data_IF_564950774777
#
_entry.id   IF_564950774777
#
_cell.length_a   1.000
_cell.length_b   1.000
_cell.length_c   1.000
_cell.angle_alpha   90.00
_cell.angle_beta   90.00
_cell.angle_gamma   90.00
#
_symmetry.space_group_name_H-M   'P 1'
#
loop_
_entity.id
_entity.type
_entity.pdbx_description
1 polymer ?
#
# COMPACT_ATOMS: atom_id res chain seq x y z
N UNK A 1 -8.87 25.38 -64.14
CA UNK A 1 -9.01 25.34 -62.73
C UNK A 1 -7.56 23.98 -62.28
N UNK A 2 -7.01 24.46 -61.63
CA UNK A 2 -5.75 23.74 -61.16
C UNK A 2 -6.34 23.00 -59.58
N UNK A 3 -6.64 21.50 -60.00
CA UNK A 3 -6.56 20.83 -58.73
C UNK A 3 -4.91 20.49 -57.73
N UNK A 4 -4.88 21.82 -56.70
CA UNK A 4 -3.17 21.80 -55.84
C UNK A 4 -3.79 20.49 -55.62
N UNK A 5 -2.95 19.41 -55.32
CA UNK A 5 -2.73 17.99 -54.62
C UNK A 5 -1.98 18.72 -53.53
N UNK A 6 -2.88 18.72 -51.91
CA UNK A 6 -2.35 18.76 -50.49
C UNK A 6 -1.80 17.58 -50.40
N UNK A 7 -0.55 17.52 -50.28
CA UNK A 7 0.49 16.74 -49.53
C UNK A 7 0.21 16.51 -48.27
N UNK A 8 -0.44 15.50 -48.04
CA UNK A 8 -0.98 15.49 -46.21
C UNK A 8 0.43 14.77 -45.83
N UNK A 9 1.97 15.56 -45.43
CA UNK A 9 2.67 14.75 -44.78
C UNK A 9 2.73 14.15 -43.44
N UNK A 10 2.58 12.93 -43.63
CA UNK A 10 2.19 11.94 -42.82
C UNK A 10 3.33 12.33 -41.51
N UNK A 11 3.27 12.99 -40.36
CA UNK A 11 4.64 12.53 -39.87
C UNK A 11 4.66 11.67 -39.25
N UNK A 12 5.73 10.54 -39.53
CA UNK A 12 5.91 9.45 -38.82
C UNK A 12 6.35 9.78 -37.34
N UNK A 13 5.62 9.17 -36.46
CA UNK A 13 6.24 9.83 -34.71
C UNK A 13 7.37 9.05 -34.89
N UNK A 14 8.78 9.90 -34.58
CA UNK A 14 9.71 9.33 -34.44
C UNK A 14 9.94 8.06 -33.41
N UNK A 15 10.72 6.72 -33.88
CA UNK A 15 10.91 6.03 -32.66
C UNK A 15 11.40 6.62 -31.29
N UNK A 16 10.55 6.06 -30.66
CA UNK A 16 10.89 6.93 -29.40
C UNK A 16 12.33 6.69 -28.95
N UNK A 17 13.18 7.28 -28.84
CA UNK A 17 14.69 7.05 -28.54
C UNK A 17 15.03 6.42 -27.39
N UNK A 18 15.12 4.93 -27.62
CA UNK A 18 15.69 4.52 -26.29
C UNK A 18 16.31 4.61 -25.34
N UNK A 19 15.92 5.49 -24.32
CA UNK A 19 17.06 4.90 -23.58
C UNK A 19 17.26 3.47 -22.79
N UNK A 20 18.29 3.07 -22.43
CA UNK A 20 18.03 1.89 -21.48
C UNK A 20 17.72 3.16 -20.37
N UNK A 21 17.15 3.82 -20.06
CA UNK A 21 16.48 4.12 -18.59
C UNK A 21 16.15 3.98 -17.47
N UNK A 22 16.91 3.15 -17.00
CA UNK A 22 16.75 1.78 -15.64
C UNK A 22 15.74 2.98 -14.77
N UNK A 23 14.80 2.81 -14.51
CA UNK A 23 13.74 3.59 -13.94
C UNK A 23 13.87 3.22 -12.62
N UNK A 24 14.84 4.24 -12.16
CA UNK A 24 15.09 4.12 -10.30
C UNK A 24 13.78 5.26 -9.75
N UNK A 25 13.98 4.26 -8.76
CA UNK A 25 12.86 4.37 -7.57
C UNK A 25 13.12 6.35 -7.31
N UNK A 26 12.42 7.40 -6.36
CA UNK A 26 12.55 8.63 -6.11
C UNK A 26 13.65 9.52 -5.64
N UNK A 27 14.53 8.05 -5.18
CA UNK A 27 15.86 8.70 -5.03
C UNK A 27 17.08 8.38 -5.66
N UNK A 28 16.58 8.25 -7.01
CA UNK A 28 17.60 7.67 -7.96
C UNK A 28 18.32 6.87 -7.87
N UNK A 29 18.58 6.36 -6.81
CA UNK A 29 20.07 5.51 -6.86
C UNK A 29 19.38 3.67 -6.59
N UNK A 30 18.23 3.46 -6.20
CA UNK A 30 17.36 2.01 -6.56
C UNK A 30 16.22 1.37 -7.31
N UNK A 31 17.04 0.48 -7.87
CA UNK A 31 15.75 -0.11 -8.95
C UNK A 31 14.89 0.00 -8.16
N UNK A 32 13.47 0.13 -9.07
CA UNK A 32 12.12 0.00 -8.54
C UNK A 32 12.00 -1.36 -8.13
N UNK A 33 12.73 -2.48 -9.11
CA UNK A 33 12.57 -3.82 -8.66
C UNK A 33 12.96 -4.31 -7.30
N UNK A 34 14.38 -3.70 -6.71
CA UNK A 34 14.88 -3.97 -5.90
C UNK A 34 13.97 -3.33 -4.36
N UNK A 35 13.63 -2.31 -4.43
CA UNK A 35 12.37 -2.12 -3.89
C UNK A 35 11.56 -2.26 -3.25
N UNK A 36 10.85 -2.83 -4.13
CA UNK A 36 9.15 -3.62 -4.00
C UNK A 36 9.48 -4.86 -3.70
N UNK A 37 10.50 -5.72 -3.66
CA UNK A 37 10.65 -6.94 -3.04
C UNK A 37 11.22 -6.83 -1.66
N UNK A 38 12.00 -5.72 -1.09
CA UNK A 38 12.24 -5.07 0.54
C UNK A 38 10.75 -4.72 0.67
N UNK A 39 10.36 -3.94 0.02
CA UNK A 39 8.83 -4.33 0.73
C UNK A 39 8.05 -4.83 1.16
N UNK A 40 7.98 -6.24 -0.63
CA UNK A 40 7.16 -7.26 0.12
C UNK A 40 7.90 -8.22 1.76
N UNK A 41 9.13 -8.22 1.22
CA UNK A 41 9.90 -8.92 2.87
C UNK A 41 9.70 -8.53 4.07
N UNK A 42 9.46 -6.69 4.16
CA UNK A 42 9.16 -6.21 5.46
C UNK A 42 7.81 -6.13 5.51
N UNK A 43 6.82 -6.49 4.55
CA UNK A 43 5.77 -6.76 5.37
C UNK A 43 5.10 -8.30 5.71
N UNK A 44 5.69 -9.50 5.03
CA UNK A 44 5.65 -11.06 5.33
C UNK A 44 6.76 -10.61 6.81
N UNK A 45 8.04 -10.29 7.22
CA UNK A 45 8.11 -10.03 8.63
C UNK A 45 7.21 -9.33 9.59
N UNK A 46 6.25 -8.35 8.93
CA UNK A 46 5.64 -7.57 10.25
C UNK A 46 4.22 -8.50 10.00
N UNK A 47 3.79 -9.65 8.87
CA UNK A 47 2.88 -10.33 9.20
C UNK A 47 3.38 -11.42 10.19
N UNK A 48 4.40 -12.20 9.99
CA UNK A 48 4.96 -12.99 11.06
C UNK A 48 4.37 -12.45 12.65
N UNK A 49 6.02 -10.93 12.58
CA UNK A 49 6.05 -10.61 13.90
C UNK A 49 4.51 -10.44 14.71
N UNK A 50 3.89 -10.13 13.77
CA UNK A 50 2.57 -9.44 14.48
C UNK A 50 1.41 -10.89 14.83
N UNK A 51 2.09 -11.47 13.99
CA UNK A 51 1.04 -13.24 14.05
C UNK A 51 1.89 -13.83 15.31
N UNK A 52 3.06 -14.00 15.61
CA UNK A 52 3.49 -13.96 16.78
C UNK A 52 2.95 -13.58 18.33
N UNK A 53 2.74 -12.09 18.21
CA UNK A 53 2.51 -11.35 18.79
C UNK A 53 1.03 -11.72 19.10
N UNK A 54 0.06 -12.17 18.59
CA UNK A 54 -1.32 -12.07 18.67
C UNK A 54 -1.84 -13.56 19.25
N UNK A 55 -0.44 -14.79 19.18
CA UNK A 55 -0.99 -15.69 19.56
C UNK A 55 -0.31 -15.58 20.93
N UNK A 56 0.84 -15.43 21.19
CA UNK A 56 1.07 -14.94 22.97
C UNK A 56 0.41 -13.79 23.74
N UNK A 57 -0.23 -12.96 22.79
CA UNK A 57 -1.24 -12.04 23.72
C UNK A 57 -2.54 -12.13 24.39
N UNK A 58 -3.02 -12.81 25.09
CA UNK A 58 -3.82 -13.37 25.68
C UNK A 58 -5.20 -12.11 26.27
N UNK A 59 -4.62 -11.21 26.60
CA UNK A 59 -5.17 -10.37 27.17
C UNK A 59 -6.48 -9.63 25.90
N UNK A 60 -6.32 -9.89 24.95
CA UNK A 60 -7.02 -9.64 23.97
C UNK A 60 -8.41 -10.69 23.94
N UNK A 61 -9.22 -10.24 23.56
CA UNK A 61 -11.26 -11.26 23.10
C UNK A 61 -10.65 -12.14 22.03
N UNK A 62 -10.95 -13.46 22.47
CA UNK A 62 -10.56 -14.36 20.82
C UNK A 62 -11.31 -14.28 19.78
N UNK A 63 -12.24 -13.31 19.69
CA UNK A 63 -12.58 -13.10 18.44
C UNK A 63 -11.80 -12.20 17.44
N UNK A 64 -11.19 -11.10 18.62
CA UNK A 64 -10.49 -10.21 17.87
C UNK A 64 -8.80 -10.90 17.64
N UNK A 65 -8.62 -11.83 18.05
CA UNK A 65 -7.50 -12.69 18.00
C UNK A 65 -7.50 -13.11 16.48
N UNK A 66 -8.79 -14.11 16.35
CA UNK A 66 -9.11 -15.04 15.01
C UNK A 66 -8.78 -14.09 13.93
N UNK A 67 -9.60 -12.61 14.35
CA UNK A 67 -9.61 -11.37 12.84
C UNK A 67 -8.62 -10.87 12.51
N UNK A 68 -7.50 -10.81 13.77
CA UNK A 68 -6.32 -10.25 13.32
C UNK A 68 -5.49 -11.19 13.04
N UNK A 69 -5.41 -12.72 13.27
CA UNK A 69 -4.68 -14.07 12.93
C UNK A 69 -5.05 -14.07 11.23
N UNK A 70 -6.36 -13.89 10.83
CA UNK A 70 -6.57 -13.98 9.36
C UNK A 70 -6.47 -12.61 8.38
N UNK A 71 -6.18 -11.35 9.26
CA UNK A 71 -5.25 -10.21 8.29
C UNK A 71 -4.06 -10.44 8.47
N UNK A 72 -3.42 -10.84 9.23
CA UNK A 72 -2.06 -10.99 9.47
C UNK A 72 -1.67 -12.74 8.06
N UNK A 73 -2.44 -13.45 7.95
CA UNK A 73 -2.43 -14.66 6.92
C UNK A 73 -2.52 -13.95 5.21
N UNK A 74 -3.74 -12.79 5.26
CA UNK A 74 -3.51 -11.78 4.13
C UNK A 74 -2.52 -11.14 3.85
N UNK A 75 -1.98 -10.51 4.76
CA UNK A 75 -0.61 -9.80 4.55
C UNK A 75 0.58 -10.32 4.19
N UNK A 76 0.44 -12.02 4.72
CA UNK A 76 1.61 -12.60 4.47
C UNK A 76 1.25 -12.98 2.98
N UNK A 77 0.30 -13.32 2.26
CA UNK A 77 -0.12 -14.24 0.71
C UNK A 77 -0.06 -13.27 -0.21
N UNK A 78 -0.09 -11.30 0.13
CA UNK A 78 -0.04 -10.50 -0.59
C UNK A 78 1.64 -10.00 -0.88
N UNK A 79 2.16 -10.46 0.22
CA UNK A 79 3.37 -9.87 0.65
C UNK A 79 4.30 -11.03 -0.45
N UNK A 80 3.87 -12.05 -0.38
CA UNK A 80 4.39 -13.30 -1.45
C UNK A 80 3.67 -12.83 -2.82
N UNK A 81 2.86 -12.76 -2.74
CA UNK A 81 1.97 -12.32 -4.72
C UNK A 81 3.04 -11.14 -4.84
N UNK A 82 3.19 -9.81 -4.31
CA UNK A 82 4.28 -8.95 -4.07
C UNK A 82 5.61 -9.01 -5.23
N UNK A 83 6.53 -10.14 -4.46
CA UNK A 83 7.68 -11.38 -4.78
C UNK A 83 7.36 -12.10 -6.01
N UNK A 84 6.63 -12.41 -6.08
CA UNK A 84 6.54 -13.41 -6.66
C UNK A 84 5.79 -12.38 -8.24
N UNK A 85 5.12 -11.66 -8.58
CA UNK A 85 4.64 -11.05 -9.14
C UNK A 85 6.04 -10.08 -10.16
N UNK A 86 6.72 -9.11 -9.26
CA UNK A 86 8.19 -9.11 -8.92
C UNK A 86 9.24 -9.63 -10.01
N UNK A 87 9.25 -10.88 -9.43
CA UNK A 87 10.10 -11.87 -10.31
C UNK A 87 9.85 -12.23 -11.32
N UNK A 88 8.25 -12.98 -11.78
CA UNK A 88 7.95 -13.25 -12.40
C UNK A 88 7.65 -12.32 -13.97
N UNK A 89 7.77 -10.67 -13.29
CA UNK A 89 7.72 -9.46 -14.31
C UNK A 89 6.15 -9.62 -14.78
N UNK A 90 4.76 -10.04 -13.95
CA UNK A 90 3.95 -10.06 -14.34
C UNK A 90 2.61 -8.88 -13.59
N UNK A 91 2.50 -8.12 -14.09
CA UNK A 91 1.74 -6.69 -13.27
C UNK A 91 0.57 -7.19 -12.72
N UNK A 92 -0.42 -8.09 -13.28
CA UNK A 92 -1.71 -8.03 -12.56
C UNK A 92 -1.74 -9.15 -11.27
N UNK A 93 -0.29 -9.89 -10.85
CA UNK A 93 0.10 -10.26 -9.31
C UNK A 93 0.07 -8.98 -8.60
N UNK A 94 0.48 -7.71 -8.83
CA UNK A 94 0.69 -6.30 -8.24
C UNK A 94 -0.50 -5.71 -7.86
N UNK A 95 -1.54 -6.02 -8.71
CA UNK A 95 -3.01 -5.38 -8.04
C UNK A 95 -3.66 -5.51 -7.36
N UNK A 96 -3.58 -6.81 -6.23
CA UNK A 96 -4.21 -7.07 -5.02
C UNK A 96 -3.83 -6.43 -4.07
N UNK A 97 -2.00 -6.38 -4.40
CA UNK A 97 -1.42 -5.33 -3.20
C UNK A 97 -1.69 -4.27 -3.18
N UNK A 98 -1.75 -3.73 -4.77
CA UNK A 98 -2.69 -1.83 -4.50
C UNK A 98 -3.55 -1.73 -4.01
N UNK A 99 -4.62 -2.42 -4.22
CA UNK A 99 -6.00 -2.29 -3.88
C UNK A 99 -5.81 -2.58 -2.37
N UNK A 100 -5.06 -3.64 -1.52
CA UNK A 100 -5.03 -3.88 0.02
C UNK A 100 -4.24 -2.50 0.24
N UNK A 101 -3.35 -1.87 -0.28
CA UNK A 101 -2.97 -0.79 0.19
C UNK A 101 -3.49 0.71 0.03
N UNK A 102 -4.48 0.86 -0.79
CA UNK A 102 -5.50 2.06 -0.75
C UNK A 102 -6.47 1.72 0.73
N UNK A 103 -7.13 -0.10 0.64
CA UNK A 103 -8.13 0.12 1.87
C UNK A 103 -7.53 0.05 3.08
N UNK A 104 -6.06 -0.11 3.48
CA UNK A 104 -5.74 0.22 4.46
C UNK A 104 -5.11 1.81 4.56
N UNK A 105 -4.95 2.75 3.61
CA UNK A 105 -5.03 3.65 3.40
C UNK A 105 -6.44 4.88 4.17
N UNK A 106 -7.35 4.26 3.48
CA UNK A 106 -8.70 4.70 3.85
C UNK A 106 -9.34 4.01 5.72
N UNK A 107 -8.57 2.89 5.43
CA UNK A 107 -9.42 2.67 6.66
C UNK A 107 -8.68 3.68 8.41
N UNK A 108 -7.14 3.76 7.74
CA UNK A 108 -6.32 4.17 8.63
C UNK A 108 -6.97 6.05 8.87
N UNK A 109 -7.41 6.17 7.66
CA UNK A 109 -7.86 7.65 7.42
C UNK A 109 -8.80 7.58 8.23
N UNK A 110 -9.69 6.61 8.07
CA UNK A 110 -11.21 6.82 8.93
C UNK A 110 -10.63 6.35 10.67
N UNK A 111 -9.91 6.26 10.89
CA UNK A 111 -8.85 5.66 12.28
C UNK A 111 -8.74 6.88 12.63
N UNK A 112 -7.57 7.46 11.76
CA UNK A 112 -7.66 9.20 12.62
C UNK A 112 -8.77 10.21 13.02
N UNK A 113 -9.45 9.82 11.70
CA UNK A 113 -10.83 11.04 12.20
C UNK A 113 -11.56 10.27 13.21
N UNK A 114 -11.66 9.35 13.18
CA UNK A 114 -12.34 8.51 14.51
C UNK A 114 -11.33 8.85 16.04
N UNK A 115 -10.66 8.60 15.83
CA UNK A 115 -9.75 9.32 17.16
C UNK A 115 -9.54 10.40 17.35
N UNK A 116 -9.21 11.66 16.82
CA UNK A 116 -9.70 13.03 16.45
C UNK A 116 -10.98 13.18 17.48
N UNK A 117 -12.12 12.83 16.56
CA UNK A 117 -13.41 12.95 17.09
C UNK A 117 -13.29 12.70 18.27
N UNK A 118 -13.14 11.34 19.17
CA UNK A 118 -13.22 10.60 19.92
C UNK A 118 -12.24 11.65 21.20
N UNK A 119 -11.33 12.82 20.84
CA UNK A 119 -10.72 13.67 21.43
C UNK A 119 -11.89 14.83 22.05
N UNK A 120 -12.82 14.87 21.35
CA UNK A 120 -13.47 16.16 21.61
C UNK A 120 -15.03 15.16 22.60
N UNK A 121 -15.23 14.09 22.68
CA UNK A 121 -16.04 13.18 23.17
C UNK A 121 -15.65 12.40 23.69
N UNK A 122 -14.52 12.89 24.50
CA UNK A 122 -13.75 11.81 25.79
C UNK A 122 -14.82 10.85 26.45
N UNK A 123 -15.99 11.74 27.34
CA UNK A 123 -16.79 11.25 28.32
C UNK A 123 -17.36 10.01 27.39
N UNK A 124 -18.07 9.79 26.29
CA UNK A 124 -18.70 8.65 25.83
C UNK A 124 -17.75 7.95 25.59
N UNK A 125 -16.47 7.87 24.82
CA UNK A 125 -15.12 6.92 24.79
C UNK A 125 -15.04 6.14 26.63
N UNK A 126 -14.59 7.14 27.16
CA UNK A 126 -14.48 6.50 28.67
C UNK A 126 -15.81 5.56 28.60
N UNK A 127 -16.93 6.60 29.01
CA UNK A 127 -18.56 4.99 29.47
C UNK A 127 -18.20 3.69 28.27
N UNK A 128 -17.82 3.92 27.04
CA UNK A 128 -17.79 2.64 26.20
C UNK A 128 -16.60 2.05 26.36
N UNK A 129 -15.47 2.44 27.09
CA UNK A 129 -14.30 1.96 26.88
C UNK A 129 -14.17 1.00 28.55
N UNK A 130 -14.08 1.77 29.10
CA UNK A 130 -13.93 1.69 30.71
C UNK A 130 -15.32 0.68 31.42
N UNK A 131 -14.72 -0.42 31.43
CA UNK A 131 -15.90 -1.45 32.31
C UNK A 131 -16.27 -0.90 33.88
N UNK A 132 -17.75 -1.40 33.84
CA UNK A 132 -18.09 -0.22 35.12
C UNK A 132 -17.65 -0.62 36.20
N UNK A 133 -16.69 -1.33 36.63
CA UNK A 133 -16.59 -1.83 37.70
C UNK A 133 -15.79 -1.28 38.02
N UNK A 134 -15.15 -0.40 37.87
CA UNK A 134 -13.49 0.52 38.96
C UNK A 134 -14.08 1.91 38.63
N UNK A 135 -14.83 2.58 39.86
CA UNK A 135 -15.40 3.73 39.90
C UNK A 135 -14.06 5.10 40.52
N UNK A 136 -13.15 4.61 41.03
CA UNK A 136 -12.00 5.55 41.72
C UNK A 136 -10.81 6.42 41.09
N UNK A 137 -10.89 6.64 40.09
CA UNK A 137 -10.04 7.44 39.17
C UNK A 137 -10.11 8.39 37.62
N UNK A 138 -11.49 8.67 37.70
CA UNK A 138 -11.97 9.33 36.87
C UNK A 138 -11.14 10.74 36.67
N UNK A 139 -10.59 11.35 37.37
CA UNK A 139 -10.16 12.64 37.00
C UNK A 139 -8.67 12.56 36.76
N UNK A 140 -8.21 11.53 37.40
CA UNK A 140 -6.82 11.25 36.73
C UNK A 140 -6.82 10.52 35.39
N UNK A 141 -7.86 9.87 34.92
CA UNK A 141 -7.90 9.02 33.80
C UNK A 141 -7.99 9.77 32.60
N UNK A 142 -8.75 10.82 32.57
CA UNK A 142 -9.60 11.78 31.79
C UNK A 142 -7.98 12.13 31.36
N UNK A 143 -7.44 12.61 31.69
CA UNK A 143 -6.30 13.37 31.26
C UNK A 143 -5.39 12.32 30.65
N UNK A 144 -5.01 11.10 31.01
CA UNK A 144 -4.35 10.06 30.90
C UNK A 144 -5.02 9.45 29.57
N UNK A 145 -6.36 9.56 29.04
CA UNK A 145 -7.01 9.23 28.16
C UNK A 145 -6.94 10.44 26.63
N UNK A 146 -6.92 11.73 27.52
CA UNK A 146 -6.15 12.90 26.24
C UNK A 146 -4.98 12.35 25.88
N UNK A 147 -4.24 12.36 26.74
CA UNK A 147 -2.51 12.14 26.22
C UNK A 147 -2.95 10.96 25.69
N UNK A 148 -3.47 9.88 25.77
CA UNK A 148 -3.08 8.54 25.20
C UNK A 148 -3.61 8.44 23.77
N UNK A 149 -4.76 9.56 23.40
CA UNK A 149 -5.37 9.38 21.96
C UNK A 149 -4.76 10.61 21.62
N UNK A 150 -3.95 11.65 21.93
CA UNK A 150 -3.53 12.55 21.13
C UNK A 150 -1.68 11.48 20.82
N UNK A 151 -1.29 10.85 21.63
CA UNK A 151 -0.56 10.00 21.21
C UNK A 151 -0.71 8.95 20.00
N UNK A 152 -2.09 8.23 20.47
CA UNK A 152 -2.26 7.29 18.97
C UNK A 152 -2.71 7.92 18.21
N UNK A 153 -3.08 9.18 18.00
CA UNK A 153 -2.80 9.91 16.54
C UNK A 153 -2.05 10.59 15.87
N UNK A 154 -0.78 11.30 16.66
CA UNK A 154 0.11 10.95 16.04
C UNK A 154 0.63 9.43 15.38
N UNK A 155 0.86 8.92 15.95
CA UNK A 155 1.14 7.19 15.92
C UNK A 155 0.55 6.77 14.74
N UNK A 156 -0.78 7.33 14.57
CA UNK A 156 -1.24 6.88 12.92
C UNK A 156 -1.05 8.03 11.81
N UNK A 157 -0.95 9.19 12.01
CA UNK A 157 0.00 9.75 10.96
C UNK A 157 0.75 9.26 10.59
N UNK A 158 1.95 9.18 11.72
CA UNK A 158 3.40 8.49 11.04
C UNK A 158 3.00 7.43 10.43
N UNK A 159 2.33 6.81 10.74
CA UNK A 159 1.78 5.06 10.20
C UNK A 159 1.23 4.95 8.88
N UNK A 160 0.33 6.25 8.59
CA UNK A 160 -0.11 6.42 7.41
C UNK A 160 1.34 7.01 6.04
N UNK A 161 2.00 7.28 6.28
CA UNK A 161 2.78 8.26 5.64
C UNK A 161 3.77 7.04 4.82
N UNK A 162 3.92 5.76 5.61
CA UNK A 162 4.46 4.45 5.62
C UNK A 162 3.87 3.84 3.84
N UNK A 163 2.30 3.65 4.26
CA UNK A 163 1.51 3.00 2.62
C UNK A 163 1.50 3.77 2.10
N UNK A 164 1.14 5.05 2.25
CA UNK A 164 1.43 6.19 0.86
C UNK A 164 2.17 6.00 0.46
N UNK A 165 3.68 5.82 1.12
CA UNK A 165 5.20 5.77 0.43
C UNK A 165 5.37 4.42 -0.28
N UNK A 166 4.72 3.24 0.49
CA UNK A 166 4.27 1.50 -0.44
C UNK A 166 3.85 1.91 -1.69
N UNK A 167 2.83 1.95 -1.70
CA UNK A 167 1.94 2.73 -2.76
C UNK A 167 2.81 3.17 -3.95
N UNK A 168 3.23 4.64 -3.68
CA UNK A 168 3.86 5.45 -4.83
C UNK A 168 4.86 4.40 -5.44
N UNK A 169 5.69 3.72 -4.55
CA UNK A 169 6.62 2.43 -4.91
C UNK A 169 6.39 1.54 -5.74
N UNK A 170 5.51 1.09 -5.32
CA UNK A 170 4.64 -0.21 -6.29
C UNK A 170 4.13 0.14 -7.56
N UNK A 171 3.42 1.41 -7.72
CA UNK A 171 2.62 2.12 -8.29
C UNK A 171 3.39 1.99 -9.64
N UNK A 172 4.92 3.31 -9.32
CA UNK A 172 5.68 3.11 -10.29
C UNK A 172 6.34 1.74 -10.52
N UNK A 173 6.91 0.63 -10.07
CA UNK A 173 7.15 -0.40 -10.77
C UNK A 173 5.52 -1.36 -11.40
N UNK A 174 4.64 -1.14 -10.93
CA UNK A 174 3.64 -1.65 -11.67
C UNK A 174 3.57 -1.17 -13.18
N UNK A 175 3.68 0.43 -13.60
CA UNK A 175 3.62 1.14 -14.40
C UNK A 175 5.08 0.77 -15.46
N UNK A 176 6.05 0.74 -15.12
CA UNK A 176 7.33 0.20 -15.34
C UNK A 176 7.06 -1.16 -15.99
N UNK A 177 6.21 -2.44 -15.04
CA UNK A 177 5.82 -3.39 -15.73
C UNK A 177 4.81 -3.78 -17.02
N UNK A 178 4.22 -2.92 -16.98
CA UNK A 178 2.73 -3.28 -17.85
C UNK A 178 3.75 -2.46 -19.32
N UNK A 179 4.67 -0.93 -19.46
CA UNK A 179 5.00 -0.67 -20.64
C UNK A 179 6.06 -1.53 -21.55
N UNK A 180 6.55 -2.37 -20.32
CA UNK A 180 7.51 -3.54 -20.65
C UNK A 180 6.38 -4.66 -21.31
N UNK A 181 5.72 -5.12 -20.40
CA UNK A 181 4.60 -6.38 -21.49
C UNK A 181 4.29 -5.68 -22.84
N UNK A 182 3.65 -4.40 -22.89
CA UNK A 182 2.94 -3.74 -23.99
C UNK A 182 4.16 -4.20 -25.27
N UNK A 183 5.78 -3.82 -24.66
CA UNK A 183 6.91 -3.60 -25.79
C UNK A 183 6.69 -5.01 -26.49
N UNK A 184 6.87 -6.15 -25.14
CA UNK A 184 7.05 -7.72 -25.92
C UNK A 184 6.04 -8.29 -26.70
N UNK A 185 4.70 -7.81 -26.66
CA UNK A 185 3.72 -8.07 -27.41
C UNK A 185 3.70 -7.21 -28.64
N UNK A 186 4.09 -5.69 -28.75
CA UNK A 186 3.92 -5.08 -30.38
C UNK A 186 5.81 -6.34 -30.99
N UNK A 187 6.23 -6.26 -30.40
CA UNK A 187 7.74 -6.06 -31.50
C UNK A 187 7.24 -8.05 -31.68
N UNK A 188 6.33 -8.96 -30.55
CA UNK A 188 5.90 -10.01 -31.07
C UNK A 188 4.68 -9.95 -32.46
N UNK A 189 3.77 -9.12 -32.35
CA UNK A 189 3.22 -8.83 -33.64
C UNK A 189 3.98 -8.95 -34.86
N UNK A 190 5.20 -7.42 -34.59
CA UNK A 190 5.57 -7.27 -35.85
C UNK A 190 5.86 -8.28 -36.77
N UNK A 191 6.62 -8.92 -35.68
CA UNK A 191 7.37 -10.46 -36.20
C UNK A 191 5.97 -11.09 -36.51
N UNK A 192 5.26 -11.40 -36.49
CA UNK A 192 3.78 -12.05 -36.70
C UNK A 192 3.60 -12.07 -38.23
N UNK A 193 3.98 -10.83 -38.74
CA UNK A 193 3.35 -10.16 -40.06
C UNK A 193 4.59 -9.94 -41.00
N UNK A 194 5.76 -11.00 -40.27
CA UNK A 194 6.38 -10.81 -41.71
C UNK A 194 7.00 -12.31 -42.24
N UNK A 195 5.85 -13.12 -41.56
CA UNK A 195 5.99 -14.65 -41.86
C UNK A 195 4.68 -15.31 -43.16
#
# INVERSE_FOLDING_TARGET
>A
MMESEVQVTTIQPSPPKTPHHKVHCGCGRMHVRKASIIIGLLTIMGGILNSVNTVFNTALPRSIRYGMGIYNAVLIIFGCLLIAGVKKRKHHLLTPFIVMMYILIVTSFILLILSIVGQFFIKWVVETVDDPQIPHYLQSSETSARIGLAVMSLAFLILLFIPIWYLDIVKKCYLHLQHATHLEKTNNAEMQQKY
#
